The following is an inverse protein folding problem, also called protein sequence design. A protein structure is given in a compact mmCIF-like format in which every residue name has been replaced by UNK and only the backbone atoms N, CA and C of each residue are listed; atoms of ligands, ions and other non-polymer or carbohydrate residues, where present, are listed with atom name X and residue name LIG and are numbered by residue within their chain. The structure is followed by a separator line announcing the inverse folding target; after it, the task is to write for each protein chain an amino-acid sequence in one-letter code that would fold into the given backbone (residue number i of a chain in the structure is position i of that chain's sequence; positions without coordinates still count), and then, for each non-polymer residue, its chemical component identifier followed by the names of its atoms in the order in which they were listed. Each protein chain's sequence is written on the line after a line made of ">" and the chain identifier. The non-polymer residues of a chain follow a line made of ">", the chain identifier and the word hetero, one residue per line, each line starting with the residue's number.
data_IF_851247186578
#
_entry.id   IF_851247186578
#
_cell.length_a   1.000
_cell.length_b   1.000
_cell.length_c   1.000
_cell.angle_alpha   90.00
_cell.angle_beta   90.00
_cell.angle_gamma   90.00
#
_symmetry.space_group_name_H-M   'P 1'
#
loop_
_entity.id
_entity.type
_entity.pdbx_description
1 polymer ?
#
# COMPACT_ATOMS: atom_id res chain seq x y z
N UNK A 1 31.42 82.80 -34.31
CA UNK A 1 33.24 82.91 -33.71
C UNK A 1 33.53 81.84 -32.55
N UNK A 2 34.97 81.52 -32.75
CA UNK A 2 35.86 80.37 -32.13
C UNK A 2 35.18 79.84 -30.76
N UNK A 3 35.71 78.34 -30.31
CA UNK A 3 36.95 78.29 -31.04
C UNK A 3 36.72 76.38 -30.08
N UNK A 4 36.90 75.45 -31.07
CA UNK A 4 37.27 73.96 -30.32
C UNK A 4 38.27 74.13 -29.16
N UNK A 5 38.00 73.17 -28.51
CA UNK A 5 38.57 72.39 -27.90
C UNK A 5 38.77 70.91 -27.67
N UNK A 6 39.74 69.89 -28.18
CA UNK A 6 39.51 68.57 -28.36
C UNK A 6 39.98 68.20 -27.00
N UNK A 7 39.40 67.15 -26.26
CA UNK A 7 39.46 66.42 -24.62
C UNK A 7 39.48 65.10 -25.27
N UNK A 8 41.13 64.45 -25.46
CA UNK A 8 41.14 63.40 -25.59
C UNK A 8 40.49 62.59 -24.45
N UNK A 9 39.66 61.46 -24.32
CA UNK A 9 39.36 60.27 -23.50
C UNK A 9 39.98 59.15 -24.08
N UNK A 10 40.76 58.70 -23.71
CA UNK A 10 40.76 57.39 -23.47
C UNK A 10 40.21 55.85 -23.11
N UNK A 11 39.81 55.04 -23.35
CA UNK A 11 38.42 54.21 -23.19
C UNK A 11 39.51 53.02 -22.34
N UNK A 12 39.71 52.59 -21.07
CA UNK A 12 40.02 51.52 -20.66
C UNK A 12 39.19 50.53 -20.68
N UNK A 13 38.79 49.52 -21.61
CA UNK A 13 37.95 48.38 -21.88
C UNK A 13 38.46 47.35 -20.41
N UNK A 14 37.82 47.55 -19.48
CA UNK A 14 37.95 46.14 -18.06
C UNK A 14 36.85 44.67 -18.59
N UNK A 15 36.96 44.26 -19.05
CA UNK A 15 37.07 42.84 -19.06
C UNK A 15 36.41 41.93 -17.65
N UNK A 16 35.04 42.13 -17.59
CA UNK A 16 34.66 41.40 -16.27
C UNK A 16 34.62 39.52 -16.44
N UNK A 17 35.38 38.93 -16.69
CA UNK A 17 35.40 37.44 -17.17
C UNK A 17 34.65 36.64 -15.90
N UNK A 18 33.28 37.18 -15.89
CA UNK A 18 32.55 35.71 -15.42
C UNK A 18 33.32 34.27 -15.06
N UNK A 19 33.75 34.26 -13.76
CA UNK A 19 34.32 32.88 -13.46
C UNK A 19 33.23 32.05 -13.11
N UNK A 20 32.60 31.37 -14.23
CA UNK A 20 31.46 29.82 -13.96
C UNK A 20 32.03 29.22 -12.87
N UNK A 21 31.47 29.19 -12.19
CA UNK A 21 31.77 28.08 -10.48
C UNK A 21 30.87 26.73 -11.26
N UNK A 22 31.07 26.35 -11.97
CA UNK A 22 30.55 25.11 -11.87
C UNK A 22 30.59 23.80 -10.62
N UNK A 23 29.65 24.21 -9.74
CA UNK A 23 28.93 23.65 -8.53
C UNK A 23 28.41 22.40 -9.15
N UNK A 24 29.15 21.45 -9.43
CA UNK A 24 28.21 20.17 -9.35
C UNK A 24 27.96 19.91 -8.06
N UNK A 25 26.67 20.19 -8.06
CA UNK A 25 25.49 19.64 -6.76
C UNK A 25 25.48 17.93 -7.65
N UNK A 26 25.90 17.20 -7.55
CA UNK A 26 25.54 15.84 -8.07
C UNK A 26 24.03 15.30 -7.15
N UNK A 27 23.21 16.00 -7.14
CA UNK A 27 21.93 15.62 -7.32
C UNK A 27 21.41 15.35 -8.47
N UNK A 28 21.47 14.45 -9.02
CA UNK A 28 21.05 13.67 -10.05
C UNK A 28 19.91 12.99 -9.59
N UNK A 29 18.44 13.55 -10.39
CA UNK A 29 17.31 13.32 -10.11
C UNK A 29 17.54 12.32 -10.54
N UNK A 30 17.74 10.66 -9.74
CA UNK A 30 17.61 9.44 -10.22
C UNK A 30 15.63 9.40 -11.03
N UNK A 31 15.71 9.32 -12.17
CA UNK A 31 14.21 8.96 -12.74
C UNK A 31 13.55 7.57 -11.87
N UNK A 32 13.22 7.92 -11.59
CA UNK A 32 12.12 6.61 -10.98
C UNK A 32 11.57 5.88 -11.91
N UNK A 33 11.82 5.27 -12.49
CA UNK A 33 11.42 4.12 -13.63
C UNK A 33 9.40 3.79 -13.19
N UNK A 34 8.52 4.41 -13.84
CA UNK A 34 7.17 3.94 -13.85
C UNK A 34 7.23 2.74 -14.57
N UNK A 35 6.89 1.85 -13.17
CA UNK A 35 6.21 0.40 -13.71
C UNK A 35 4.78 0.46 -13.63
N UNK A 36 4.35 -0.17 -14.19
CA UNK A 36 2.83 -0.14 -14.80
C UNK A 36 2.31 -1.69 -15.99
N UNK A 37 1.45 -2.46 -15.71
CA UNK A 37 0.88 -2.79 -16.60
C UNK A 37 0.59 -2.41 -18.15
N UNK A 38 0.60 -3.05 -18.85
CA UNK A 38 0.43 -2.89 -20.37
C UNK A 38 -0.99 -2.50 -20.71
N UNK A 39 -1.61 -1.23 -20.26
CA UNK A 39 -3.01 -0.58 -20.33
C UNK A 39 -3.54 -0.42 -21.59
N UNK A 40 -2.87 -0.83 -22.76
CA UNK A 40 -3.21 -0.79 -24.17
C UNK A 40 -4.13 -1.67 -24.76
N UNK A 41 -3.55 -2.75 -24.07
CA UNK A 41 -4.76 -3.99 -24.07
C UNK A 41 -6.21 -3.71 -23.38
N UNK A 42 -6.65 -2.61 -22.85
CA UNK A 42 -7.86 -2.94 -22.21
C UNK A 42 -8.79 -1.37 -23.26
N UNK A 43 -8.58 -0.58 -23.81
CA UNK A 43 -8.58 0.83 -24.17
C UNK A 43 -9.94 -0.16 -25.10
N UNK A 44 -10.08 -0.94 -25.37
CA UNK A 44 -11.27 -1.66 -26.37
C UNK A 44 -12.48 -2.55 -25.64
N UNK A 45 -11.91 -2.91 -24.38
CA UNK A 45 -13.22 -3.96 -23.26
C UNK A 45 -14.09 -3.26 -22.35
N UNK A 46 -14.80 -3.70 -22.76
CA UNK A 46 -16.32 -2.99 -21.32
C UNK A 46 -16.02 -2.55 -20.41
N UNK A 47 -15.75 -1.40 -19.82
CA UNK A 47 -15.31 -1.01 -18.48
C UNK A 47 -16.39 -1.56 -17.37
N UNK A 48 -16.71 -2.07 -16.46
CA UNK A 48 -17.64 -3.05 -15.44
C UNK A 48 -16.85 -3.07 -13.88
N UNK A 49 -17.45 -2.94 -12.98
CA UNK A 49 -16.89 -3.30 -11.60
C UNK A 49 -16.53 -4.80 -11.55
N UNK A 50 -15.49 -5.45 -11.33
CA UNK A 50 -15.38 -7.32 -10.79
C UNK A 50 -16.30 -7.29 -10.03
N UNK A 51 -16.60 -8.74 -10.35
CA UNK A 51 -17.67 -9.28 -9.90
C UNK A 51 -19.09 -8.83 -9.87
N UNK A 52 -19.46 -7.63 -10.65
CA UNK A 52 -20.73 -7.20 -11.39
C UNK A 52 -20.76 -7.53 -12.30
N UNK A 53 -19.91 -7.80 -13.39
CA UNK A 53 -19.78 -8.56 -14.69
C UNK A 53 -20.67 -9.95 -14.96
N UNK A 54 -21.82 -9.76 -15.62
CA UNK A 54 -22.20 -11.12 -15.81
C UNK A 54 -21.56 -12.02 -17.26
N UNK A 55 -20.84 -10.67 -17.70
CA UNK A 55 -20.67 -11.57 -19.45
C UNK A 55 -19.09 -12.02 -19.18
N UNK A 56 -18.71 -12.79 -19.93
CA UNK A 56 -17.20 -13.41 -19.97
C UNK A 56 -16.20 -12.24 -20.13
N UNK A 57 -15.19 -11.83 -19.04
CA UNK A 57 -13.79 -11.23 -19.05
C UNK A 57 -13.32 -11.76 -20.67
N UNK A 58 -12.73 -11.08 -21.55
CA UNK A 58 -11.72 -11.55 -22.36
C UNK A 58 -10.67 -11.28 -22.05
N UNK A 59 -10.48 -10.37 -21.75
CA UNK A 59 -8.98 -9.65 -21.32
C UNK A 59 -8.62 -9.96 -19.74
N UNK A 60 -8.53 -10.75 -18.85
CA UNK A 60 -8.43 -10.91 -17.62
C UNK A 60 -7.11 -10.14 -17.07
N UNK A 61 -6.11 -9.24 -18.11
CA UNK A 61 -5.44 -7.92 -17.66
C UNK A 61 -6.13 -6.61 -16.91
N UNK A 62 -7.73 -6.73 -17.50
CA UNK A 62 -8.20 -5.51 -17.67
C UNK A 62 -9.20 -5.81 -16.45
N UNK A 63 -9.72 -6.40 -15.68
CA UNK A 63 -10.08 -6.57 -14.38
C UNK A 63 -10.00 -7.57 -13.87
N UNK A 64 -9.70 -7.51 -11.97
CA UNK A 64 -9.46 -9.00 -10.96
C UNK A 64 -10.32 -9.70 -11.47
N UNK A 65 -9.66 -11.21 -12.10
CA UNK A 65 -10.56 -12.51 -12.14
C UNK A 65 -9.70 -13.77 -12.15
N UNK A 66 -9.90 -14.47 -11.11
CA UNK A 66 -10.40 -14.69 -9.78
C UNK A 66 -9.95 -13.72 -9.43
N UNK A 67 -10.83 -13.06 -8.30
CA UNK A 67 -10.23 -12.27 -7.23
C UNK A 67 -10.64 -11.21 -7.42
N UNK A 68 -11.96 -10.89 -8.39
CA UNK A 68 -12.84 -9.66 -8.20
C UNK A 68 -13.29 -9.14 -6.68
N UNK A 69 -13.23 -9.31 -5.38
CA UNK A 69 -13.17 -9.66 -4.52
C UNK A 69 -12.43 -8.67 -3.94
N UNK A 70 -12.09 -7.38 -3.70
CA UNK A 70 -10.60 -7.01 -3.12
C UNK A 70 -11.10 -6.23 -2.09
N UNK A 71 -9.74 -6.99 -1.01
CA UNK A 71 -10.20 -7.09 0.59
C UNK A 71 -8.95 -5.47 0.72
N UNK A 72 -8.88 -4.48 0.94
CA UNK A 72 -7.94 -3.88 1.80
C UNK A 72 -7.77 -3.69 2.90
N UNK A 73 -6.84 -4.19 3.90
CA UNK A 73 -6.73 -5.20 5.63
C UNK A 73 -5.64 -4.56 6.35
N UNK A 74 -6.42 -4.08 7.37
CA UNK A 74 -5.16 -3.17 8.55
C UNK A 74 -5.27 -4.01 9.22
N UNK A 75 -3.90 -3.67 10.05
CA UNK A 75 -3.77 -4.12 11.77
C UNK A 75 -4.11 -3.01 12.42
N UNK A 76 -4.47 -3.05 13.88
CA UNK A 76 -4.40 -2.30 14.98
C UNK A 76 -3.31 -3.22 15.96
N UNK A 77 -2.23 -3.07 15.84
CA UNK A 77 -1.13 -3.63 16.73
C UNK A 77 -0.43 -2.96 17.71
N UNK A 78 -0.14 -3.58 19.03
CA UNK A 78 0.13 -2.46 20.12
C UNK A 78 1.59 -2.92 20.36
N UNK A 79 2.22 -3.65 19.52
CA UNK A 79 3.64 -3.79 19.91
C UNK A 79 3.90 -4.93 18.37
N UNK A 80 5.59 -4.58 18.03
CA UNK A 80 6.07 -4.98 17.21
C UNK A 80 6.60 -6.73 17.70
N UNK A 81 7.40 -6.88 18.54
CA UNK A 81 7.90 -7.50 19.58
C UNK A 81 9.13 -7.57 18.24
N UNK A 82 9.85 -6.30 17.99
CA UNK A 82 10.84 -6.19 17.07
C UNK A 82 11.45 -4.63 17.97
N UNK A 83 10.76 -4.43 18.98
CA UNK A 83 10.87 -3.20 19.33
C UNK A 83 12.96 -2.64 19.40
N UNK A 84 13.26 -3.60 20.22
CA UNK A 84 14.81 -3.80 19.85
C UNK A 84 15.81 -3.44 19.08
N UNK A 85 14.76 -3.95 18.20
CA UNK A 85 15.64 -4.07 16.77
C UNK A 85 15.09 -2.74 15.87
N UNK A 86 14.78 -1.80 16.20
CA UNK A 86 13.97 -0.33 15.62
C UNK A 86 12.80 -0.88 14.59
N UNK A 87 12.29 -1.82 14.95
CA UNK A 87 10.56 -2.01 14.52
C UNK A 87 9.69 -1.42 15.07
N UNK A 88 9.11 -0.61 14.69
CA UNK A 88 8.28 0.54 15.65
C UNK A 88 7.06 0.58 14.74
N UNK A 89 6.01 0.76 15.48
CA UNK A 89 4.35 1.64 14.46
C UNK A 89 3.97 2.63 14.40
N UNK A 90 4.06 3.28 13.38
CA UNK A 90 3.58 4.58 13.33
C UNK A 90 2.33 5.22 14.03
N UNK A 91 2.60 6.45 14.65
CA UNK A 91 2.19 6.89 15.79
C UNK A 91 0.70 7.73 14.77
N UNK A 92 -0.35 7.70 15.47
CA UNK A 92 -1.72 8.35 14.65
C UNK A 92 -2.26 7.54 13.27
N UNK A 93 -1.87 6.23 13.27
CA UNK A 93 -2.14 5.66 12.04
C UNK A 93 -2.20 3.97 12.50
N UNK A 94 -3.26 3.25 12.04
CA UNK A 94 -2.95 2.12 11.50
C UNK A 94 -1.91 1.33 10.31
N UNK A 95 -1.89 0.34 10.46
CA UNK A 95 -0.62 -0.32 9.33
C UNK A 95 -1.17 -1.24 8.08
N UNK A 96 -0.52 -1.53 7.20
CA UNK A 96 -1.17 -2.60 6.39
C UNK A 96 -0.98 -3.96 6.80
N UNK A 97 -2.07 -4.09 6.88
CA UNK A 97 -1.61 -5.97 6.69
C UNK A 97 -1.65 -6.75 5.51
N UNK A 98 -2.73 -5.79 3.91
CA UNK A 98 -2.54 -6.49 3.12
C UNK A 98 -3.47 -6.13 1.97
N UNK A 99 -3.73 -6.64 0.69
CA UNK A 99 -4.63 -6.23 -0.22
C UNK A 99 -4.55 -7.37 -1.06
N UNK A 100 -6.35 -8.26 -0.74
CA UNK A 100 -6.05 -9.62 -0.93
C UNK A 100 -7.48 -9.61 -2.23
N UNK A 101 -7.23 -10.35 -3.03
CA UNK A 101 -8.25 -10.82 -4.01
C UNK A 101 -8.89 -12.18 -3.65
N UNK A 102 -10.39 -12.16 -3.02
CA UNK A 102 -11.58 -12.87 -2.78
C UNK A 102 -12.41 -13.28 -4.06
N UNK A 103 -12.47 -13.98 -4.20
CA UNK A 103 -13.54 -15.17 -5.34
C UNK A 103 -15.17 -13.88 -4.92
N UNK A 104 -15.87 -13.41 -5.76
CA UNK A 104 -16.99 -12.94 -5.94
C UNK A 104 -17.85 -13.18 -4.78
N UNK A 105 -17.93 -14.92 -4.19
CA UNK A 105 -19.32 -15.57 -3.24
C UNK A 105 -18.03 -15.34 -2.08
N UNK A 106 -17.24 -14.83 -1.50
CA UNK A 106 -16.30 -14.61 -0.77
C UNK A 106 -15.55 -15.70 -0.13
N UNK A 107 -15.21 -16.77 -1.14
CA UNK A 107 -14.53 -18.15 -0.99
C UNK A 107 -12.92 -17.47 -1.01
N UNK A 108 -11.83 -17.53 -1.25
CA UNK A 108 -10.43 -17.15 -1.64
C UNK A 108 -9.41 -18.50 -2.10
N UNK A 109 -8.45 -17.94 -2.65
CA UNK A 109 -7.67 -18.74 -3.30
C UNK A 109 -5.77 -18.16 -2.39
N UNK A 110 -4.91 -18.94 -2.52
CA UNK A 110 -3.66 -19.13 -1.83
C UNK A 110 -2.63 -19.59 -2.64
N UNK A 111 -1.54 -18.66 -2.68
CA UNK A 111 -0.38 -19.02 -3.51
C UNK A 111 -0.75 -20.19 -4.73
N UNK A 112 -1.35 -19.21 -5.68
CA UNK A 112 -1.60 -19.54 -6.74
C UNK A 112 -0.96 -19.60 -7.78
N UNK A 113 0.20 -18.67 -8.08
CA UNK A 113 1.54 -19.17 -9.14
C UNK A 113 2.70 -19.61 -7.89
N UNK A 114 3.38 -20.82 -8.10
CA UNK A 114 4.29 -21.33 -7.75
C UNK A 114 6.04 -20.66 -8.18
N UNK A 115 6.03 -20.42 -9.60
CA UNK A 115 6.79 -19.50 -9.93
C UNK A 115 7.38 -18.16 -9.63
N UNK A 116 6.35 -17.30 -9.11
CA UNK A 116 6.33 -15.99 -8.70
C UNK A 116 6.46 -16.08 -7.12
N UNK A 117 6.50 -17.07 -6.39
CA UNK A 117 6.08 -17.23 -4.81
C UNK A 117 7.75 -16.63 -4.08
N UNK A 118 7.62 -15.98 -3.29
CA UNK A 118 8.83 -15.35 -2.68
C UNK A 118 8.48 -15.68 -0.91
N UNK A 119 7.90 -16.03 -0.53
CA UNK A 119 7.47 -16.75 0.91
C UNK A 119 8.69 -17.57 1.56
N UNK A 120 9.70 -17.29 2.43
CA UNK A 120 10.12 -17.79 3.32
C UNK A 120 9.85 -18.70 4.18
N UNK A 121 8.60 -18.40 4.22
CA UNK A 121 7.93 -19.71 5.38
C UNK A 121 6.61 -20.06 5.24
N UNK A 122 6.01 -20.80 3.77
CA UNK A 122 4.90 -20.91 3.38
C UNK A 122 4.36 -21.69 4.34
N UNK A 123 2.67 -22.36 3.71
CA UNK A 123 2.04 -23.14 4.42
C UNK A 123 2.96 -24.99 4.06
N UNK A 124 2.71 -26.01 4.62
CA UNK A 124 3.02 -27.33 4.26
C UNK A 124 2.64 -27.62 2.54
N UNK A 125 3.15 -27.96 1.68
CA UNK A 125 3.07 -28.41 0.25
C UNK A 125 3.20 -27.08 -0.53
N UNK A 126 3.76 -26.11 -0.20
CA UNK A 126 4.07 -24.90 -0.88
C UNK A 126 6.07 -24.79 -0.71
N UNK A 127 6.95 -24.82 -1.32
CA UNK A 127 8.30 -24.58 -1.24
C UNK A 127 8.69 -23.16 -0.81
N UNK A 128 9.37 -23.38 0.39
CA UNK A 128 9.90 -22.53 0.73
C UNK A 128 10.97 -21.85 -0.25
N UNK A 129 10.44 -20.41 -0.37
CA UNK A 129 11.74 -19.30 -0.81
C UNK A 129 12.92 -18.92 -0.38
N UNK A 130 14.35 -19.33 -1.32
CA UNK A 130 15.82 -19.40 -0.59
C UNK A 130 16.50 -17.94 -1.20
N UNK A 131 15.58 -17.56 -1.50
CA UNK A 131 16.43 -16.37 -2.98
C UNK A 131 16.09 -14.77 -1.81
N UNK A 132 16.92 -13.95 -2.51
CA UNK A 132 17.13 -12.83 -1.83
C UNK A 132 15.62 -12.21 -1.70
N UNK A 133 15.21 -11.17 -0.42
CA UNK A 133 13.76 -10.83 -0.38
C UNK A 133 13.56 -9.65 -0.93
N UNK A 134 11.82 -9.50 -0.84
CA UNK A 134 11.23 -8.68 -1.91
C UNK A 134 11.81 -7.61 -1.52
N UNK A 135 12.63 -6.82 -0.71
CA UNK A 135 13.09 -5.75 -0.76
C UNK A 135 13.97 -5.35 -1.37
N UNK A 136 14.81 -6.48 -2.17
CA UNK A 136 15.93 -5.95 -2.84
C UNK A 136 14.98 -5.91 -4.45
N UNK A 137 14.04 -6.20 -4.89
CA UNK A 137 13.56 -6.26 -6.22
C UNK A 137 13.14 -4.95 -5.97
N UNK A 138 12.79 -4.51 -4.81
CA UNK A 138 12.10 -2.80 -4.94
C UNK A 138 12.90 -1.67 -5.35
N UNK A 139 14.11 -2.12 -4.12
CA UNK A 139 15.55 -1.55 -4.40
C UNK A 139 15.65 -1.57 -5.84
N UNK A 140 16.05 -2.47 -7.09
CA UNK A 140 16.66 -2.66 -7.83
C UNK A 140 15.62 -2.27 -9.14
N UNK A 141 14.48 -1.58 -8.62
CA UNK A 141 13.38 -0.45 -9.63
C UNK A 141 14.01 1.02 -8.88
N UNK A 142 15.21 1.29 -8.19
CA UNK A 142 15.29 2.43 -7.56
C UNK A 142 14.39 3.11 -6.81
N UNK A 143 13.10 2.09 -6.04
CA UNK A 143 12.05 2.61 -5.32
C UNK A 143 12.56 2.85 -3.64
N UNK A 144 13.53 3.38 -3.29
CA UNK A 144 13.46 3.57 -2.23
C UNK A 144 12.35 4.35 -1.41
N UNK A 145 11.41 4.99 -1.80
CA UNK A 145 10.79 5.80 -1.61
C UNK A 145 9.89 4.90 -1.46
N UNK A 146 9.47 3.62 -1.68
CA UNK A 146 8.29 2.29 -1.42
C UNK A 146 8.84 2.19 -0.36
N UNK A 147 10.40 1.85 -0.28
CA UNK A 147 10.49 0.84 1.04
C UNK A 147 10.18 1.57 2.36
N UNK A 148 10.82 2.97 2.61
CA UNK A 148 11.02 4.01 3.08
C UNK A 148 9.20 3.93 3.95
N UNK A 149 8.68 4.07 2.54
CA UNK A 149 7.08 4.02 3.27
C UNK A 149 6.88 2.55 3.76
N UNK A 150 6.75 1.32 3.11
CA UNK A 150 6.40 0.36 4.06
C UNK A 150 7.39 -0.31 4.80
N UNK A 151 8.32 0.37 5.20
CA UNK A 151 8.93 0.13 6.42
C UNK A 151 8.67 0.72 7.86
N UNK A 152 7.31 1.92 7.74
CA UNK A 152 7.09 2.85 8.35
C UNK A 152 5.51 2.26 8.82
N UNK A 153 4.80 2.02 7.18
CA UNK A 153 3.16 1.52 7.51
C UNK A 153 2.86 -0.17 7.33
N UNK A 154 4.05 -0.76 6.97
CA UNK A 154 3.40 -2.40 6.68
C UNK A 154 4.50 -2.78 7.77
N UNK A 155 3.88 -3.06 9.18
CA UNK A 155 5.20 -3.12 10.24
C UNK A 155 4.35 -4.42 10.62
N UNK A 156 5.25 -5.79 10.25
CA UNK A 156 4.80 -7.18 10.50
C UNK A 156 5.20 -7.35 12.36
N UNK A 157 4.49 -8.21 13.09
CA UNK A 157 4.56 -8.62 14.28
C UNK A 157 5.83 -10.22 14.59
N UNK A 158 6.47 -9.66 15.52
CA UNK A 158 7.11 -11.44 15.75
C UNK A 158 8.59 -11.51 15.08
N UNK A 159 8.64 -11.13 13.59
CA UNK A 159 9.41 -11.26 12.16
C UNK A 159 9.38 -10.08 11.60
N UNK A 160 10.58 -9.89 10.56
CA UNK A 160 10.79 -9.06 9.72
C UNK A 160 9.88 -8.71 8.74
N UNK A 161 9.36 -7.43 8.57
CA UNK A 161 8.76 -7.22 7.42
C UNK A 161 9.02 -7.71 6.18
N UNK A 162 10.44 -7.88 5.84
CA UNK A 162 10.29 -8.32 4.47
C UNK A 162 9.75 -9.64 4.30
N UNK A 163 10.37 -10.29 5.12
CA UNK A 163 9.16 -11.78 4.86
C UNK A 163 7.59 -11.91 4.90
N UNK A 164 7.22 -10.67 6.04
CA UNK A 164 5.78 -10.90 6.11
C UNK A 164 5.18 -10.00 4.46
N UNK A 165 5.97 -9.67 3.56
CA UNK A 165 5.98 -8.26 2.37
C UNK A 165 5.85 -9.55 1.35
N UNK A 166 6.80 -10.40 1.58
CA UNK A 166 7.07 -11.93 0.52
C UNK A 166 5.58 -12.54 0.72
N UNK A 167 5.26 -12.80 2.09
CA UNK A 167 3.86 -13.56 2.41
C UNK A 167 3.09 -12.60 2.00
N UNK A 168 2.48 -11.84 1.71
CA UNK A 168 1.30 -10.64 1.43
C UNK A 168 1.59 -11.38 -0.15
N UNK A 169 2.97 -10.91 -0.96
CA UNK A 169 2.43 -11.05 -2.12
C UNK A 169 2.25 -12.22 -2.87
N UNK A 170 2.99 -13.35 -2.19
CA UNK A 170 3.24 -14.93 -2.43
C UNK A 170 1.76 -15.46 -2.59
N UNK A 171 0.80 -15.24 -1.49
CA UNK A 171 -0.17 -15.36 -0.89
C UNK A 171 -1.60 -15.32 -1.84
N UNK A 172 -1.34 -13.82 -2.03
CA UNK A 172 -2.14 -13.15 -2.44
C UNK A 172 -2.16 -12.14 -3.80
N UNK A 173 -1.18 -11.63 -4.22
CA UNK A 173 -0.98 -11.33 -5.57
C UNK A 173 -1.02 -12.47 -6.17
N UNK A 174 -0.33 -13.57 -6.37
CA UNK A 174 -0.29 -14.91 -7.37
C UNK A 174 -1.46 -14.92 -7.55
N UNK A 175 -2.68 -14.71 -6.72
CA UNK A 175 -4.40 -15.39 -7.22
C UNK A 175 -5.48 -14.53 -7.76
N UNK A 176 -4.70 -13.05 -8.58
CA UNK A 176 -5.22 -12.23 -9.19
C UNK A 176 -4.84 -12.14 -10.39
N UNK A 177 -5.29 -11.91 -11.54
CA UNK A 177 -5.07 -11.76 -12.86
C UNK A 177 -4.14 -10.49 -13.35
N UNK A 178 -4.44 -9.44 -12.94
CA UNK A 178 -4.09 -8.05 -13.06
C UNK A 178 -2.43 -8.00 -12.57
N UNK A 179 -2.16 -8.92 -11.42
CA UNK A 179 -0.96 -8.87 -11.41
C UNK A 179 0.21 -10.06 -12.57
N UNK A 180 -0.19 -10.77 -13.30
CA UNK A 180 -0.20 -11.21 -13.70
C UNK A 180 1.47 -10.90 -14.72
N UNK A 181 2.18 -11.58 -15.00
CA UNK A 181 3.34 -10.91 -16.13
C UNK A 181 2.86 -11.01 -17.58
N UNK A 182 2.21 -11.31 -18.09
CA UNK A 182 1.64 -11.57 -19.10
C UNK A 182 0.81 -10.15 -19.68
N UNK A 183 0.55 -9.45 -18.28
CA UNK A 183 0.14 -8.18 -18.68
C UNK A 183 0.66 -7.60 -18.76
N UNK A 184 2.13 -7.06 -18.58
CA UNK A 184 2.98 -6.51 -18.87
C UNK A 184 4.00 -6.60 -20.14
N UNK A 185 3.11 -7.60 -21.10
CA UNK A 185 3.91 -7.17 -22.22
C UNK A 185 5.26 -7.97 -22.66
N UNK A 186 5.85 -7.41 -23.86
CA UNK A 186 7.03 -7.96 -24.02
C UNK A 186 8.25 -6.75 -23.39
N UNK A 187 7.93 -6.39 -22.69
CA UNK A 187 8.73 -5.19 -21.76
C UNK A 187 9.26 -5.22 -20.07
N UNK A 188 8.05 -6.40 -19.93
CA UNK A 188 8.40 -7.07 -18.93
C UNK A 188 9.50 -7.00 -18.35
N UNK A 189 9.86 -6.45 -16.96
CA UNK A 189 11.29 -6.45 -16.02
C UNK A 189 10.82 -7.58 -15.37
N UNK A 190 11.54 -8.54 -14.50
CA UNK A 190 11.22 -9.18 -13.85
C UNK A 190 11.35 -8.47 -12.05
N UNK A 191 10.55 -9.11 -12.01
CA UNK A 191 9.50 -8.48 -10.07
C UNK A 191 8.55 -6.86 -10.44
N UNK A 192 8.68 -6.74 -12.09
CA UNK A 192 7.94 -5.56 -11.75
C UNK A 192 6.06 -5.70 -11.73
N UNK A 193 5.76 -6.59 -11.47
CA UNK A 193 4.69 -6.83 -10.55
C UNK A 193 4.76 -7.06 -9.29
N UNK A 194 5.70 -7.21 -9.20
CA UNK A 194 6.09 -7.22 -7.07
C UNK A 194 5.48 -6.11 -6.56
N UNK A 195 6.38 -4.84 -7.64
CA UNK A 195 6.94 -3.55 -6.79
C UNK A 195 5.30 -2.59 -7.33
N UNK A 196 4.60 -3.25 -8.72
CA UNK A 196 3.45 -2.57 -8.41
C UNK A 196 2.51 -3.09 -7.95
N UNK A 197 2.23 -4.55 -7.19
CA UNK A 197 1.15 -4.67 -6.50
C UNK A 197 1.71 -4.01 -4.68
N UNK A 198 2.93 -3.53 -4.69
CA UNK A 198 3.16 -2.89 -3.38
C UNK A 198 2.61 -1.27 -3.33
N UNK A 199 2.46 -0.87 -4.34
CA UNK A 199 2.10 0.38 -5.02
C UNK A 199 0.51 0.27 -4.75
N UNK A 200 0.25 -0.47 -5.20
CA UNK A 200 -1.44 -0.69 -5.48
C UNK A 200 -1.90 -1.09 -3.88
N UNK A 201 -1.34 -2.04 -2.84
CA UNK A 201 -1.32 -1.83 -1.72
C UNK A 201 -1.43 -0.73 -0.68
N UNK A 202 -0.27 0.22 -0.89
CA UNK A 202 -0.72 1.61 -0.30
C UNK A 202 -1.66 2.23 -1.13
N UNK A 203 -1.64 2.63 -2.41
CA UNK A 203 -2.98 3.04 -2.84
C UNK A 203 -4.41 2.97 -2.63
N UNK A 204 -4.74 1.81 -2.14
CA UNK A 204 -5.86 1.02 -1.64
C UNK A 204 -5.35 1.54 0.02
N UNK A 205 -4.79 1.14 0.75
CA UNK A 205 -4.39 1.67 1.96
C UNK A 205 -4.90 3.06 2.26
N UNK A 206 -4.22 4.12 1.57
CA UNK A 206 -4.67 5.43 1.63
C UNK A 206 -5.87 6.04 1.33
N UNK A 207 -6.53 5.08 1.08
CA UNK A 207 -8.24 5.41 0.82
C UNK A 207 -8.79 5.52 2.04
N UNK A 208 -8.34 4.20 3.33
CA UNK A 208 -8.76 4.25 4.44
C UNK A 208 -8.15 4.75 5.55
N UNK A 209 -8.36 5.86 5.81
CA UNK A 209 -6.96 6.49 7.20
C UNK A 209 -8.12 6.29 8.16
N UNK A 210 -7.82 4.88 8.81
CA UNK A 210 -8.46 4.26 9.52
C UNK A 210 -8.38 5.12 11.18
N UNK A 211 -7.23 5.21 11.36
CA UNK A 211 -7.06 6.00 12.46
C UNK A 211 -8.07 7.33 12.42
N UNK A 212 -7.91 8.03 11.86
CA UNK A 212 -8.48 9.36 11.61
C UNK A 212 -10.33 9.46 11.32
N UNK A 213 -10.90 8.56 10.76
CA UNK A 213 -12.10 8.55 10.48
C UNK A 213 -12.62 7.71 12.24
N UNK A 214 -11.84 7.24 12.53
CA UNK A 214 -12.51 6.80 14.13
C UNK A 214 -12.34 7.97 14.95
N UNK A 215 -10.77 8.97 15.25
CA UNK A 215 -10.62 9.69 15.52
C UNK A 215 -11.73 11.19 15.82
N UNK A 216 -12.47 10.94 14.25
CA UNK A 216 -13.54 12.19 13.89
C UNK A 216 -14.91 12.05 14.96
N UNK A 217 -14.95 10.22 15.00
CA UNK A 217 -15.76 10.67 16.25
C UNK A 217 -15.73 10.42 17.76
N UNK A 218 -14.56 10.61 17.80
CA UNK A 218 -13.94 10.18 19.21
C UNK A 218 -13.86 9.39 19.47
N UNK A 219 -13.62 7.79 18.90
CA UNK A 219 -13.01 6.69 18.77
C UNK A 219 -11.64 7.04 18.96
N UNK A 220 -10.77 7.00 20.05
CA UNK A 220 -9.17 6.76 19.91
C UNK A 220 -8.73 5.60 21.27
N UNK A 221 -7.53 5.62 20.12
CA UNK A 221 -6.75 4.44 21.85
C UNK A 221 -6.98 4.83 23.14
N UNK A 222 -7.07 3.91 23.69
CA UNK A 222 -7.57 4.42 25.29
C UNK A 222 -7.08 2.74 26.06
N UNK A 223 -6.38 2.74 27.18
CA UNK A 223 -6.36 1.66 28.11
C UNK A 223 -7.66 1.94 29.19
N UNK A 224 -8.36 2.78 29.30
CA UNK A 224 -9.42 3.28 30.12
C UNK A 224 -11.14 2.90 29.72
N UNK A 225 -11.13 3.22 28.77
CA UNK A 225 -12.38 3.51 27.36
C UNK A 225 -12.54 1.96 26.70
N UNK A 226 -13.82 2.25 26.59
CA UNK A 226 -13.66 1.16 25.18
C UNK A 226 -15.31 1.79 24.49
N UNK A 227 -16.02 0.96 23.38
CA UNK A 227 -16.85 1.44 22.62
C UNK A 227 -17.50 0.09 22.31
N UNK A 228 -18.29 0.26 21.99
CA UNK A 228 -19.38 -0.64 21.32
C UNK A 228 -19.02 -1.39 19.92
N UNK A 229 -19.21 -2.04 19.50
CA UNK A 229 -19.09 -2.42 18.01
C UNK A 229 -20.21 -1.65 16.80
N UNK A 230 -21.43 -1.14 17.40
CA UNK A 230 -22.05 -0.89 16.77
C UNK A 230 -21.83 0.88 16.56
N UNK A 231 -21.02 1.65 17.48
CA UNK A 231 -20.26 2.74 17.59
C UNK A 231 -19.56 2.95 16.57
N UNK A 232 -17.98 1.99 17.01
CA UNK A 232 -17.53 1.47 15.39
C UNK A 232 -17.69 1.44 14.09
N UNK A 233 -18.50 0.95 14.00
CA UNK A 233 -19.16 0.07 12.61
C UNK A 233 -19.89 1.44 11.82
N UNK A 234 -20.99 2.09 12.76
CA UNK A 234 -21.64 3.71 12.38
C UNK A 234 -20.43 4.84 12.51
N UNK A 235 -19.01 4.48 12.77
CA UNK A 235 -18.13 5.52 12.50
C UNK A 235 -17.48 5.52 11.26
N UNK A 236 -17.11 4.04 10.96
CA UNK A 236 -17.12 4.02 9.79
C UNK A 236 -17.22 4.10 8.37
N UNK A 237 -18.52 3.53 8.66
CA UNK A 237 -19.53 3.70 7.53
C UNK A 237 -20.07 4.40 7.15
N UNK A 238 -19.92 6.36 8.05
CA UNK A 238 -20.24 7.07 7.77
C UNK A 238 -19.47 7.66 6.90
N UNK A 239 -17.82 7.41 7.11
CA UNK A 239 -16.77 7.89 6.05
C UNK A 239 -16.16 6.86 4.49
N UNK A 240 -17.30 5.63 4.73
CA UNK A 240 -16.72 4.79 3.56
C UNK A 240 -17.82 4.54 3.09
N UNK A 241 -19.01 5.01 3.36
CA UNK A 241 -20.11 4.13 2.89
C UNK A 241 -20.64 3.31 3.38
N UNK A 242 -20.35 2.29 4.17
CA UNK A 242 -20.33 0.57 3.97
C UNK A 242 -19.90 0.17 5.30
N UNK A 243 -20.06 -0.87 6.30
CA UNK A 243 -19.55 -1.37 6.99
C UNK A 243 -18.51 -2.40 6.94
N UNK A 244 -17.52 -1.92 7.27
CA UNK A 244 -16.42 -3.22 6.86
C UNK A 244 -16.09 -4.42 8.16
N UNK A 245 -15.61 -5.51 7.72
CA UNK A 245 -15.12 -6.22 8.81
C UNK A 245 -14.47 -5.73 9.36
N UNK A 246 -14.35 -6.25 11.26
CA UNK A 246 -13.74 -5.68 12.32
C UNK A 246 -13.68 -6.97 13.02
N UNK A 247 -11.72 -7.07 12.87
CA UNK A 247 -11.49 -8.18 13.71
C UNK A 247 -11.11 -7.65 15.03
N UNK A 248 -11.22 -8.82 16.24
CA UNK A 248 -10.94 -8.51 17.57
C UNK A 248 -10.59 -10.02 17.85
N UNK A 249 -9.18 -9.65 18.78
CA UNK A 249 -8.98 -10.70 19.86
C UNK A 249 -9.26 -10.83 21.16
N UNK A 250 -8.48 -11.41 22.28
CA UNK A 250 -9.43 -11.63 23.50
C UNK A 250 -10.76 -11.82 23.47
N UNK A 251 -11.42 -13.10 22.98
CA UNK A 251 -12.59 -13.11 22.92
C UNK A 251 -13.66 -12.13 22.77
N UNK A 252 -12.99 -11.62 21.08
CA UNK A 252 -13.89 -10.64 20.42
C UNK A 252 -14.11 -8.78 21.19
N UNK A 253 -13.45 -8.79 22.36
CA UNK A 253 -13.37 -7.62 23.13
C UNK A 253 -11.97 -6.46 22.94
N UNK A 254 -11.03 -6.97 22.12
CA UNK A 254 -9.99 -6.31 21.40
C UNK A 254 -9.67 -5.83 20.35
N UNK A 255 -10.35 -4.75 19.85
CA UNK A 255 -9.90 -4.26 18.45
C UNK A 255 -8.62 -4.61 17.93
N UNK A 256 -8.43 -5.22 16.61
CA UNK A 256 -6.90 -6.10 16.20
C UNK A 256 -6.83 -5.36 14.45
N UNK A 257 -7.94 -5.58 13.70
CA UNK A 257 -8.13 -5.37 12.33
C UNK A 257 -9.23 -5.02 11.89
N UNK A 258 -9.15 -4.27 10.54
CA UNK A 258 -10.27 -3.93 9.59
C UNK A 258 -9.90 -4.23 8.10
N UNK A 259 -11.05 -4.84 7.59
CA UNK A 259 -10.50 -5.09 6.36
C UNK A 259 -12.01 -4.26 5.60
N UNK A 260 -11.95 -3.62 4.30
CA UNK A 260 -12.41 -2.62 3.48
C UNK A 260 -12.81 -3.67 2.57
N UNK A 261 -13.94 -4.02 1.61
CA UNK A 261 -14.23 -5.04 0.60
C UNK A 261 -14.33 -3.67 -0.66
N UNK A 262 -14.16 -3.91 -1.56
CA UNK A 262 -14.55 -3.66 -2.74
C UNK A 262 -14.37 -4.40 -4.30
N UNK A 263 -15.54 -3.95 -5.06
CA UNK A 263 -15.15 -4.35 -6.22
C UNK A 263 -13.90 -3.82 -6.85
N UNK A 264 -13.55 -3.79 -8.36
CA UNK A 264 -12.66 -2.64 -8.59
C UNK A 264 -13.05 -2.36 -10.37
N UNK A 265 -13.77 -1.06 -10.49
CA UNK A 265 -13.50 -0.57 -11.70
C UNK A 265 -11.76 -0.35 -12.77
N UNK A 266 -11.79 -1.34 -13.76
CA UNK A 266 -10.43 -1.53 -13.96
C UNK A 266 -9.43 -2.39 -13.10
N UNK A 267 -8.46 -2.10 -12.94
CA UNK A 267 -7.53 -3.41 -12.07
C UNK A 267 -7.46 -2.71 -10.72
N UNK A 268 -6.86 -3.62 -9.71
CA UNK A 268 -6.01 -3.23 -8.46
C UNK A 268 -5.21 -2.33 -8.42
N UNK A 269 -4.16 -2.06 -9.48
CA UNK A 269 -3.17 -0.94 -10.06
C UNK A 269 -3.89 0.36 -9.52
N UNK A 270 -4.65 1.04 -10.78
CA UNK A 270 -4.75 2.49 -11.03
C UNK A 270 -6.30 2.32 -11.03
N UNK A 271 -7.42 1.01 -10.58
CA UNK A 271 -8.47 1.33 -10.90
C UNK A 271 -9.72 2.08 -10.10
N UNK A 272 -10.50 2.10 -9.46
CA UNK A 272 -11.32 2.70 -8.56
C UNK A 272 -12.24 1.74 -7.71
N UNK A 273 -11.83 2.04 -6.85
CA UNK A 273 -12.48 0.85 -5.63
C UNK A 273 -13.85 1.27 -5.49
N UNK A 274 -14.81 0.21 -5.42
CA UNK A 274 -16.54 0.67 -5.10
C UNK A 274 -16.03 -0.32 -3.55
N UNK A 275 -16.16 0.64 -2.43
CA UNK A 275 -16.54 0.14 -1.32
C UNK A 275 -18.41 -0.83 -1.39
N UNK A 276 -18.10 -1.93 -0.46
CA UNK A 276 -19.04 -2.66 -0.16
C UNK A 276 -19.31 -2.94 1.24
N UNK A 277 -20.52 -3.36 1.83
CA UNK A 277 -20.27 -3.75 3.23
C UNK A 277 -19.64 -5.15 3.05
N UNK A 278 -19.03 -5.60 4.49
CA UNK A 278 -18.35 -6.80 4.04
C UNK A 278 -18.94 -8.29 4.26
N UNK A 279 -18.40 -8.78 3.54
CA UNK A 279 -18.97 -10.35 3.10
C UNK A 279 -19.02 -11.27 4.19
N UNK A 280 -17.47 -10.47 5.19
CA UNK A 280 -17.44 -11.46 6.64
C UNK A 280 -18.49 -11.01 7.96
N UNK A 281 -18.55 -12.06 8.25
CA UNK A 281 -19.02 -11.51 10.18
C UNK A 281 -17.93 -10.83 10.85
N UNK A 282 -18.39 -9.84 11.75
CA UNK A 282 -17.27 -9.17 12.46
C UNK A 282 -16.80 -10.55 13.37
N UNK A 283 -15.31 -10.47 14.22
CA UNK A 283 -15.23 -11.52 14.83
C UNK A 283 -15.28 -10.58 16.64
N UNK A 284 -15.47 -9.21 16.73
CA UNK A 284 -16.13 -8.50 17.63
C UNK A 284 -17.29 -8.65 18.10
N UNK A 285 -17.17 -8.68 19.55
CA UNK A 285 -18.10 -9.15 20.52
C UNK A 285 -19.67 -7.82 19.95
N UNK A 286 -20.87 -8.59 19.75
CA UNK A 286 -21.67 -7.32 19.83
C UNK A 286 -22.51 -7.07 21.32
N UNK A 287 -22.22 -7.54 22.08
CA UNK A 287 -22.82 -7.28 23.59
C UNK A 287 -22.06 -6.90 24.79
N UNK A 288 -20.39 -7.28 24.44
CA UNK A 288 -19.04 -6.95 25.33
C UNK A 288 -18.82 -5.41 24.76
N UNK A 289 -18.23 -4.60 26.01
CA UNK A 289 -16.87 -3.60 25.38
C UNK A 289 -16.06 -3.97 24.26
N UNK A 290 -15.80 -2.85 22.97
CA UNK A 290 -14.64 -3.37 22.57
C UNK A 290 -13.42 -2.82 23.02
N UNK A 291 -12.50 -3.03 23.49
CA UNK A 291 -11.22 -2.16 23.52
C UNK A 291 -10.16 -1.54 22.59
N UNK A 292 -10.21 -0.18 22.42
CA UNK A 292 -8.83 -0.02 21.34
C UNK A 292 -7.85 0.16 22.24
N UNK A 293 -6.93 -0.38 22.36
CA UNK A 293 -5.78 -0.18 23.05
C UNK A 293 -4.61 0.88 23.01
N UNK A 294 -4.33 1.93 23.83
CA UNK A 294 -2.96 2.74 23.61
C UNK A 294 -1.51 1.42 23.20
N UNK A 295 -0.94 1.79 22.25
CA UNK A 295 0.39 0.66 22.50
C UNK A 295 1.23 1.10 22.88
N UNK A 296 1.92 -0.04 23.50
CA UNK A 296 3.45 -0.22 24.29
C UNK A 296 4.01 0.58 24.27
N UNK A 297 4.82 1.07 25.77
CA UNK A 297 5.50 2.10 25.68
C UNK A 297 6.86 1.96 25.18
N UNK A 298 7.26 2.44 23.73
CA UNK A 298 8.14 2.96 22.93
C UNK A 298 8.22 1.63 21.99
N UNK A 299 6.53 1.16 21.45
CA UNK A 299 6.77 0.42 20.72
C UNK A 299 6.14 1.60 18.90
N UNK A 300 6.20 2.52 19.02
CA UNK A 300 5.71 3.92 18.75
C UNK A 300 6.96 4.70 17.82
N UNK A 301 6.81 5.39 16.81
CA UNK A 301 7.42 6.36 16.65
C UNK A 301 7.01 7.91 15.80
N UNK A 302 7.21 9.06 15.65
CA UNK A 302 6.41 9.84 15.11
C UNK A 302 6.91 9.32 13.45
N UNK A 303 6.10 9.13 12.37
CA UNK A 303 6.14 9.63 11.36
C UNK A 303 6.31 10.68 10.33
N UNK A 304 7.20 11.43 10.22
CA UNK A 304 7.07 11.89 9.07
C UNK A 304 6.36 11.69 7.67
N UNK A 305 5.28 12.84 7.32
CA UNK A 305 4.83 12.71 6.20
C UNK A 305 5.69 13.87 5.27
#
# INVERSE_FOLDING_TARGET
>A
MSSSLAILLLAATTSVSALNLDINLGLGLQSVPSTYPDFTQCLDQPSVYSCENTTTIENTCCSPTPGGLVLQTQFWSTYTGLERKGQLLPKGSWTIHGLWPDNCDGSFAQYCDASRQYDPAPPTGVEAYTGPGVDTFVRAFGREDLLDFMSKYWINQGASNEAFWAHEFSKHATCTSTFDVACYGPSYKKHQDVVDFFDAVIRAYKQYPTFDMLGSFGIVPSNKTSYSLSHIQKALQSQTGAIPYLGCTHNGTALSEVWYFSHVYGTEQFGTYKTLDSTTASTCSSTEPIWYYERSRGSEHEVRN
#
